data_IF_662956881909
#
_entry.id   IF_662956881909
#
_cell.length_a   1.000
_cell.length_b   1.000
_cell.length_c   1.000
_cell.angle_alpha   90.00
_cell.angle_beta   90.00
_cell.angle_gamma   90.00
#
_symmetry.space_group_name_H-M   'P 1'
#
loop_
_entity.id
_entity.type
_entity.pdbx_description
1 polymer ?
#
# COMPACT_ATOMS: atom_id res chain seq x y z
N UNK A 1 20.64 18.56 13.94
CA UNK A 1 19.61 18.11 14.89
C UNK A 1 18.77 18.32 14.71
N UNK A 2 17.87 19.49 14.16
CA UNK A 2 16.74 19.99 13.76
C UNK A 2 15.50 19.11 13.21
N UNK A 3 16.17 18.09 11.72
CA UNK A 3 15.22 17.10 11.35
C UNK A 3 14.57 16.17 12.47
N UNK A 4 15.00 15.71 12.96
CA UNK A 4 14.03 15.10 14.42
C UNK A 4 12.91 15.41 15.05
N UNK A 5 13.42 16.43 15.40
CA UNK A 5 12.22 17.57 16.47
C UNK A 5 11.25 17.96 15.45
N UNK A 6 11.36 18.38 14.16
CA UNK A 6 10.29 18.75 13.01
C UNK A 6 9.64 17.73 12.25
N UNK A 7 9.85 16.20 12.45
CA UNK A 7 9.39 15.49 11.84
C UNK A 7 8.16 14.71 13.11
N UNK A 8 8.86 14.81 14.51
CA UNK A 8 7.71 15.01 15.67
C UNK A 8 6.66 15.70 15.37
N UNK A 9 7.47 17.20 15.49
CA UNK A 9 6.13 18.27 15.51
C UNK A 9 5.09 18.16 14.43
N UNK A 10 5.67 17.95 13.48
CA UNK A 10 4.54 17.54 12.31
C UNK A 10 3.62 16.05 12.31
N UNK A 11 4.73 14.95 12.83
CA UNK A 11 3.26 14.12 13.36
C UNK A 11 2.01 14.53 14.81
N UNK A 12 2.95 15.22 15.58
CA UNK A 12 2.06 15.86 16.37
C UNK A 12 1.27 16.69 16.27
N UNK A 13 1.14 18.15 15.51
CA UNK A 13 0.64 18.72 14.86
C UNK A 13 -1.20 18.30 14.24
N UNK A 14 -0.45 17.37 13.31
CA UNK A 14 -1.68 16.34 12.54
C UNK A 14 -2.37 15.56 13.82
N UNK A 15 -2.21 14.96 14.77
CA UNK A 15 -2.73 14.38 16.08
C UNK A 15 -3.93 15.24 16.81
N UNK A 16 -2.65 16.88 16.96
CA UNK A 16 -3.54 18.13 17.98
C UNK A 16 -4.82 18.42 16.88
N UNK A 17 -5.25 18.14 16.14
CA UNK A 17 -6.29 18.91 15.15
C UNK A 17 -7.42 17.87 14.56
N UNK A 18 -7.06 16.41 14.99
CA UNK A 18 -8.32 15.52 14.37
C UNK A 18 -8.26 15.44 13.21
N UNK A 19 -7.19 15.80 12.11
CA UNK A 19 -7.29 15.82 10.78
C UNK A 19 -6.87 14.80 10.34
N UNK A 20 -8.02 13.87 9.34
CA UNK A 20 -8.10 12.61 8.77
C UNK A 20 -7.70 12.60 7.20
N UNK A 21 -6.06 12.41 6.87
CA UNK A 21 -5.23 12.33 5.81
C UNK A 21 -5.79 11.24 4.95
N UNK A 22 -6.18 11.05 4.47
CA UNK A 22 -6.53 10.34 3.20
C UNK A 22 -5.38 10.06 1.79
N UNK A 23 -4.71 8.89 1.71
CA UNK A 23 -4.56 8.70 0.18
C UNK A 23 -5.66 8.16 -0.82
N UNK A 24 -6.11 8.60 -1.65
CA UNK A 24 -6.81 8.51 -2.82
C UNK A 24 -6.15 7.49 -3.58
N UNK A 25 -7.26 6.64 -4.10
CA UNK A 25 -6.75 5.58 -4.42
C UNK A 25 -7.98 5.11 -5.87
N UNK A 26 -7.64 4.26 -6.88
CA UNK A 26 -8.96 3.32 -7.37
C UNK A 26 -8.16 1.76 -7.52
N UNK A 27 -9.50 1.07 -7.10
CA UNK A 27 -9.01 -0.42 -7.69
C UNK A 27 -9.66 -0.60 -9.30
N UNK A 28 -10.38 -1.53 -9.03
CA UNK A 28 -11.03 -1.82 -10.63
C UNK A 28 -12.18 -0.83 -10.68
N UNK A 29 -12.07 -0.10 -11.99
CA UNK A 29 -13.61 0.79 -12.39
C UNK A 29 -13.23 2.36 -11.72
N UNK A 30 -14.29 2.51 -11.29
CA UNK A 30 -14.61 4.51 -11.71
C UNK A 30 -14.60 4.83 -9.45
N UNK A 31 -15.05 3.62 -8.95
CA UNK A 31 -15.08 4.20 -7.35
C UNK A 31 -13.45 4.91 -6.80
N UNK A 32 -13.93 5.53 -5.39
CA UNK A 32 -12.36 6.01 -5.42
C UNK A 32 -12.53 5.46 -3.59
N UNK A 33 -11.20 5.11 -3.59
CA UNK A 33 -11.30 4.39 -2.13
C UNK A 33 -9.96 5.19 -1.39
N UNK A 34 -9.88 5.34 0.28
CA UNK A 34 -9.21 5.97 0.86
C UNK A 34 -8.63 5.02 1.77
N UNK A 35 -6.77 5.34 2.10
CA UNK A 35 -6.46 5.10 3.27
C UNK A 35 -5.91 6.06 3.91
N UNK A 36 -5.69 5.92 5.34
CA UNK A 36 -4.86 6.80 5.93
C UNK A 36 -3.13 6.99 5.27
N UNK A 37 -2.95 7.57 5.48
CA UNK A 37 -1.92 8.59 5.09
C UNK A 37 -0.82 7.61 6.43
N UNK A 38 -0.82 8.14 7.56
CA UNK A 38 0.29 6.82 8.39
C UNK A 38 0.62 6.08 7.81
N UNK A 39 -0.66 5.08 7.56
CA UNK A 39 -0.27 3.19 7.18
C UNK A 39 0.64 3.14 5.72
N UNK A 40 0.66 4.45 5.30
CA UNK A 40 1.67 4.44 4.01
C UNK A 40 3.03 4.67 4.07
N UNK A 41 3.48 3.63 3.39
CA UNK A 41 5.25 4.28 3.55
C UNK A 41 5.85 4.55 1.97
N UNK A 42 4.81 4.21 0.78
CA UNK A 42 5.48 4.62 -0.28
C UNK A 42 4.26 4.20 -1.22
N UNK A 43 4.55 4.65 -2.42
CA UNK A 43 3.76 4.54 -3.80
C UNK A 43 4.47 4.15 -4.76
N UNK A 44 4.91 2.88 -5.45
CA UNK A 44 5.33 2.75 -6.58
C UNK A 44 5.09 1.63 -7.78
N UNK A 45 5.26 2.12 -8.75
CA UNK A 45 4.90 0.51 -9.82
C UNK A 45 5.15 -0.33 -9.63
N UNK A 46 3.92 -1.60 -9.11
CA UNK A 46 4.24 -2.86 -9.20
C UNK A 46 5.78 -3.12 -10.48
N UNK A 47 6.47 -4.08 -9.54
CA UNK A 47 7.39 -4.37 -10.00
C UNK A 47 7.12 -5.82 -10.57
N UNK A 48 7.84 -6.75 -11.52
CA UNK A 48 7.66 -8.42 -11.54
C UNK A 48 7.42 -8.74 -10.47
N UNK A 49 6.44 -9.76 -10.03
CA UNK A 49 6.49 -10.72 -8.84
C UNK A 49 6.81 -11.98 -8.52
N UNK A 50 7.56 -12.37 -7.69
CA UNK A 50 7.69 -13.66 -7.51
C UNK A 50 7.00 -14.47 -6.99
N UNK A 51 6.33 -15.57 -7.61
CA UNK A 51 5.56 -16.79 -7.47
C UNK A 51 6.11 -17.14 -6.05
N UNK A 52 4.57 -16.90 -4.76
CA UNK A 52 5.03 -17.55 -3.47
C UNK A 52 3.83 -18.62 -3.61
N UNK A 53 4.50 -20.34 -3.19
CA UNK A 53 3.93 -21.12 -3.23
C UNK A 53 3.46 -20.97 -1.58
N UNK A 54 1.70 -21.64 -1.94
CA UNK A 54 0.78 -21.84 -1.23
C UNK A 54 0.10 -21.12 -0.29
N UNK A 55 0.32 -19.78 -1.38
CA UNK A 55 -0.01 -18.29 -1.17
C UNK A 55 -1.64 -18.78 -1.10
N UNK A 56 -2.30 -17.28 -0.10
CA UNK A 56 -3.79 -17.28 -0.36
C UNK A 56 -3.91 -16.71 -2.40
N UNK A 57 -5.40 -16.75 -2.20
CA UNK A 57 -6.01 -16.33 -3.50
C UNK A 57 -6.02 -14.92 -4.01
N UNK A 58 -5.69 -14.09 -2.69
CA UNK A 58 -5.62 -13.00 -2.49
C UNK A 58 -4.26 -12.61 -2.88
N UNK A 59 -3.35 -13.29 -2.55
CA UNK A 59 -1.58 -12.54 -2.73
C UNK A 59 -1.15 -12.93 -4.00
N UNK A 60 -0.76 -11.83 -4.53
CA UNK A 60 -0.42 -12.52 -6.54
C UNK A 60 0.97 -12.82 -5.87
N UNK A 61 1.76 -12.41 -5.29
CA UNK A 61 3.31 -12.83 -4.79
C UNK A 61 3.64 -12.10 -4.26
N UNK A 62 5.41 -11.87 -4.12
CA UNK A 62 6.16 -11.36 -3.75
C UNK A 62 6.90 -10.21 -4.67
N UNK A 63 7.41 -8.86 -4.05
CA UNK A 63 7.87 -7.99 -5.15
C UNK A 63 8.98 -7.73 -4.06
N UNK A 64 10.64 -7.43 -4.64
CA UNK A 64 11.82 -7.29 -3.77
C UNK A 64 12.15 -6.34 -4.08
N UNK A 65 11.78 -5.26 -2.85
CA UNK A 65 12.07 -3.80 -2.90
C UNK A 65 12.95 -3.23 -1.91
N UNK A 66 14.38 -3.02 -3.00
CA UNK A 66 15.59 -2.59 -1.95
C UNK A 66 16.42 -3.43 -0.42
N UNK A 67 15.82 -4.88 -1.20
CA UNK A 67 16.33 -5.84 -0.62
C UNK A 67 15.52 -6.62 0.49
N UNK A 68 14.33 -5.52 0.43
CA UNK A 68 12.57 -6.36 1.38
C UNK A 68 12.13 -7.17 0.21
N UNK A 69 11.57 -8.42 0.83
CA UNK A 69 10.48 -8.96 0.00
C UNK A 69 8.85 -8.48 0.75
N UNK A 70 8.33 -8.36 0.12
CA UNK A 70 7.37 -7.76 0.46
C UNK A 70 6.03 -8.36 -0.03
N UNK A 71 5.08 -9.05 0.53
CA UNK A 71 4.14 -9.59 0.20
C UNK A 71 3.06 -8.78 -0.58
N UNK A 72 2.38 -9.24 -2.11
CA UNK A 72 1.37 -8.61 -2.56
C UNK A 72 0.27 -8.51 -2.43
N UNK A 73 -0.73 -8.13 -2.54
CA UNK A 73 -2.23 -8.52 -2.21
C UNK A 73 -3.03 -7.74 -3.22
N UNK A 74 -4.11 -8.63 -3.75
CA UNK A 74 -4.85 -7.90 -4.68
C UNK A 74 -5.75 -7.01 -4.22
N UNK A 75 -5.86 -6.08 -3.58
CA UNK A 75 -7.02 -5.56 -2.49
C UNK A 75 -8.42 -5.41 -3.38
N UNK A 76 -8.63 -5.43 -4.44
CA UNK A 76 -9.84 -5.26 -5.46
C UNK A 76 -10.34 -6.97 -5.23
N UNK A 77 -9.69 -7.72 -4.80
CA UNK A 77 -10.05 -8.78 -4.99
C UNK A 77 -10.56 -9.66 -3.26
N UNK A 78 -9.32 -9.06 -2.52
CA UNK A 78 -9.09 -8.99 -1.17
C UNK A 78 -10.68 -8.65 -0.69
N UNK A 79 -11.16 -7.77 -0.95
CA UNK A 79 -12.67 -6.92 -0.59
C UNK A 79 -14.03 -7.68 -1.16
N UNK A 80 -13.51 -8.46 -2.04
CA UNK A 80 -14.70 -9.18 -3.13
C UNK A 80 -15.08 -8.43 -4.17
N UNK A 81 -14.12 -7.75 -4.82
CA UNK A 81 -14.17 -7.37 -6.14
C UNK A 81 -13.42 -8.57 -7.48
N UNK A 82 -13.52 -7.71 -8.29
CA UNK A 82 -12.83 -9.16 -9.78
C UNK A 82 -11.32 -9.17 -9.17
N UNK A 83 -10.67 -10.20 -10.46
CA UNK A 83 -9.25 -10.03 -9.81
C UNK A 83 -8.71 -8.75 -10.60
N UNK A 84 -8.15 -8.38 -10.37
CA UNK A 84 -6.64 -7.50 -11.10
C UNK A 84 -6.16 -8.52 -12.00
N UNK A 85 -5.73 -7.56 -13.65
CA UNK A 85 -5.54 -8.27 -14.22
C UNK A 85 -3.64 -8.46 -14.11
N UNK A 86 -3.03 -8.10 -15.47
CA UNK A 86 -1.50 -8.31 -14.92
C UNK A 86 -1.26 -7.08 -13.92
N UNK A 87 -0.12 -7.71 -13.05
CA UNK A 87 0.02 -6.90 -11.73
C UNK A 87 0.93 -5.67 -12.08
N UNK A 88 2.02 -5.86 -12.79
CA UNK A 88 3.06 -4.61 -13.81
C UNK A 88 2.62 -3.58 -14.26
N UNK A 89 1.09 -3.29 -14.87
CA UNK A 89 0.28 -2.60 -15.38
C UNK A 89 0.05 -1.47 -14.10
N UNK A 90 0.25 -1.62 -12.91
CA UNK A 90 -0.51 -1.47 -11.67
C UNK A 90 0.58 -0.94 -10.62
N UNK A 91 -0.20 0.11 -9.70
CA UNK A 91 0.58 0.43 -8.87
C UNK A 91 0.49 -0.65 -7.40
N UNK A 92 1.63 -0.28 -6.56
CA UNK A 92 1.79 -0.80 -5.24
C UNK A 92 1.71 0.25 -4.11
N UNK A 93 0.57 0.21 -2.88
CA UNK A 93 0.32 1.05 -2.06
C UNK A 93 1.37 0.05 -0.55
N UNK A 94 2.51 0.38 -0.51
CA UNK A 94 3.50 -0.20 0.41
C UNK A 94 2.72 -0.01 2.29
N UNK A 95 2.39 -1.03 2.33
CA UNK A 95 1.67 -0.49 4.08
C UNK A 95 2.51 -0.92 5.35
N UNK A 96 2.57 -0.49 6.42
CA UNK A 96 3.03 -1.28 7.63
C UNK A 96 1.87 -1.42 8.52
N UNK A 97 1.65 -2.63 9.11
CA UNK A 97 0.96 -2.60 10.15
C UNK A 97 1.44 -3.74 11.26
N UNK A 98 1.56 -3.23 12.51
CA UNK A 98 2.43 -3.91 13.54
C UNK A 98 3.47 -4.64 12.94
N UNK A 99 4.59 -3.64 12.30
CA UNK A 99 5.88 -3.48 11.81
C UNK A 99 5.95 -5.06 10.89
N UNK A 100 4.94 -5.26 10.42
CA UNK A 100 4.69 -6.15 9.27
C UNK A 100 4.40 -5.01 7.87
N UNK A 101 5.05 -5.51 6.81
CA UNK A 101 5.47 -4.58 5.48
C UNK A 101 4.26 -5.57 4.92
N UNK A 102 3.53 -4.76 4.14
CA UNK A 102 2.00 -5.63 3.55
C UNK A 102 1.97 -4.25 2.01
N UNK A 103 2.27 -5.08 0.23
CA UNK A 103 1.54 -4.17 -0.50
C UNK A 103 0.56 -4.08 -1.18
N UNK A 104 -0.41 -3.51 -1.29
CA UNK A 104 -2.13 -3.20 -1.79
C UNK A 104 -1.69 -3.36 -3.48
N UNK A 105 -1.86 -4.00 -4.08
CA UNK A 105 -2.51 -3.55 -5.88
C UNK A 105 -2.97 -3.00 -5.48
N UNK A 106 -3.11 -1.70 -6.27
CA UNK A 106 -4.16 -0.76 -6.56
C UNK A 106 -4.02 -0.41 -8.32
N UNK A 107 -5.06 -0.08 -9.20
CA UNK A 107 -5.11 0.35 -10.59
C UNK A 107 -4.61 1.93 -10.66
N UNK A 108 -4.92 2.72 -9.87
CA UNK A 108 -3.96 3.79 -10.37
C UNK A 108 -4.21 5.18 -9.05
N UNK A 109 -3.85 5.75 -8.12
CA UNK A 109 -3.40 6.22 -7.43
C UNK A 109 -3.54 8.48 -7.82
#
# INVERSE_FOLDING_TARGET
MASMLDSVDQRTKLAGQNRLELLLFRLAGRQVFGINVFKVKEVVQCPPLTALPSAHENIRGVASLRGNNIPVMDLCHAIGGPKMGNATDYFIIITEYNRRLLAFLVGSV
#
